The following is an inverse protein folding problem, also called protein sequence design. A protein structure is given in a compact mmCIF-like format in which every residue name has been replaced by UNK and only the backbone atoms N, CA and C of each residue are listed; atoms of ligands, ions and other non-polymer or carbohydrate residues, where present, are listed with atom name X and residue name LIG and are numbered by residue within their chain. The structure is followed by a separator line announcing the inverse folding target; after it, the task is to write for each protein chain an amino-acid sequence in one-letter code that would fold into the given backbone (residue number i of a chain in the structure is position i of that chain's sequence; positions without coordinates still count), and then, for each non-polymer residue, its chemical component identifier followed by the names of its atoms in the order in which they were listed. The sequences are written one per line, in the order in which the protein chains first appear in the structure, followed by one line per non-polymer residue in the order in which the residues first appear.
data_IF_824127764673
#
_entry.id   IF_824127764673
#
_cell.length_a   1.000
_cell.length_b   1.000
_cell.length_c   1.000
_cell.angle_alpha   90.00
_cell.angle_beta   90.00
_cell.angle_gamma   90.00
#
_symmetry.space_group_name_H-M   'P 1'
#
loop_
_entity.id
_entity.type
_entity.pdbx_description
1 polymer ?
#
# COMPACT_ATOMS: atom_id res chain seq x y z
N UNK A 1 -37.07 0.46 6.32
CA UNK A 1 -35.81 1.10 5.38
C UNK A 1 -36.26 2.22 4.42
N UNK A 2 -35.68 3.19 4.93
CA UNK A 2 -35.93 4.64 4.11
C UNK A 2 -35.73 4.22 2.10
N UNK A 3 -35.65 4.75 1.18
CA UNK A 3 -35.31 4.51 -0.45
C UNK A 3 -33.75 4.84 0.13
N UNK A 4 -33.27 5.59 0.40
CA UNK A 4 -32.21 6.49 0.13
C UNK A 4 -31.28 5.48 1.15
N UNK A 5 -31.62 4.59 2.21
CA UNK A 5 -30.65 4.17 3.45
C UNK A 5 -30.76 2.38 2.21
N UNK A 6 -31.54 1.95 1.45
CA UNK A 6 -31.06 0.86 0.95
C UNK A 6 -30.48 1.37 -0.69
N UNK A 7 -30.46 2.61 -1.30
CA UNK A 7 -29.51 2.99 -2.23
C UNK A 7 -28.13 3.03 -1.56
N UNK A 8 -27.97 3.53 -0.05
CA UNK A 8 -26.53 3.64 0.16
C UNK A 8 -26.09 2.23 0.71
N UNK A 9 -26.68 1.61 0.83
CA UNK A 9 -26.69 -0.42 0.94
C UNK A 9 -25.56 -0.88 0.18
N UNK A 10 -26.52 -0.19 -1.40
CA UNK A 10 -26.40 -1.11 -2.36
C UNK A 10 -25.25 -0.39 -3.44
N UNK A 11 -25.00 0.68 -3.29
CA UNK A 11 -23.69 1.69 -3.46
C UNK A 11 -22.51 0.87 -2.60
N UNK A 12 -22.12 0.47 -1.26
CA UNK A 12 -21.42 -0.24 -0.92
C UNK A 12 -20.91 -1.41 -0.78
N UNK A 13 -22.37 -2.39 -1.04
CA UNK A 13 -21.89 -4.12 -1.69
C UNK A 13 -21.40 -3.96 -2.50
N UNK A 14 -22.02 -3.29 -3.65
CA UNK A 14 -21.17 -3.09 -4.79
C UNK A 14 -19.76 -2.86 -4.89
N UNK A 15 -18.95 -1.71 -3.89
CA UNK A 15 -17.83 -1.49 -3.80
C UNK A 15 -16.77 -2.64 -3.39
N UNK A 16 -17.64 -3.17 -2.48
CA UNK A 16 -17.32 -4.02 -1.30
C UNK A 16 -16.71 -5.21 -2.64
N UNK A 17 -17.75 -5.76 -3.15
CA UNK A 17 -17.78 -6.81 -3.94
C UNK A 17 -16.70 -6.45 -5.23
N UNK A 18 -16.42 -5.22 -5.75
CA UNK A 18 -15.64 -4.78 -7.17
C UNK A 18 -14.02 -4.45 -6.36
N UNK A 19 -13.91 -4.25 -4.92
CA UNK A 19 -12.73 -4.34 -4.44
C UNK A 19 -12.11 -5.85 -3.88
N UNK A 20 -12.77 -6.58 -3.44
CA UNK A 20 -12.75 -8.31 -3.37
C UNK A 20 -12.42 -8.25 -5.20
N UNK A 21 -12.91 -8.30 -6.15
CA UNK A 21 -12.79 -9.22 -7.31
C UNK A 21 -11.50 -8.55 -8.17
N UNK A 22 -11.44 -7.15 -7.65
CA UNK A 22 -10.47 -6.44 -8.59
C UNK A 22 -8.57 -7.05 -7.84
N UNK A 23 -9.19 -6.86 -6.46
CA UNK A 23 -7.81 -7.44 -5.56
C UNK A 23 -7.44 -8.76 -6.54
N UNK A 24 -8.30 -9.84 -6.60
CA UNK A 24 -8.47 -11.16 -6.44
C UNK A 24 -8.25 -11.48 -8.23
N UNK A 25 -8.49 -11.02 -9.33
CA UNK A 25 -8.67 -11.06 -10.74
C UNK A 25 -7.92 -9.63 -11.46
N UNK A 26 -8.22 -8.41 -10.98
CA UNK A 26 -7.11 -7.41 -11.66
C UNK A 26 -9.13 -6.88 -12.29
N UNK A 27 -8.36 -5.61 -13.14
CA UNK A 27 -9.48 -4.31 -13.76
C UNK A 27 -9.37 -5.51 -14.60
N UNK A 28 -9.08 -5.75 -15.86
CA UNK A 28 -9.44 -6.71 -16.93
C UNK A 28 -9.82 -7.77 -16.52
N UNK A 29 -9.62 -8.68 -15.68
CA UNK A 29 -10.31 -9.78 -15.93
C UNK A 29 -11.60 -10.19 -14.94
N UNK A 30 -11.82 -9.11 -14.28
CA UNK A 30 -13.54 -8.86 -13.42
C UNK A 30 -14.47 -7.90 -14.08
N UNK A 31 -15.22 -8.85 -14.85
CA UNK A 31 -16.74 -8.17 -15.28
C UNK A 31 -17.81 -7.54 -14.78
N UNK A 32 -18.76 -6.42 -15.18
CA UNK A 32 -19.76 -6.33 -14.31
C UNK A 32 -20.63 -6.76 -13.89
N UNK A 33 -21.16 -8.28 -14.46
CA UNK A 33 -21.42 -9.20 -14.33
C UNK A 33 -21.20 -9.68 -12.83
N UNK A 34 -20.03 -10.11 -12.84
CA UNK A 34 -19.35 -11.15 -11.81
C UNK A 34 -19.45 -10.28 -10.16
N UNK A 35 -19.33 -8.92 -10.36
CA UNK A 35 -19.44 -7.77 -9.99
C UNK A 35 -21.02 -7.79 -9.08
N UNK A 36 -21.77 -7.82 -9.79
CA UNK A 36 -23.21 -7.58 -9.41
C UNK A 36 -23.97 -8.62 -8.85
N UNK A 37 -22.96 -9.83 -9.35
CA UNK A 37 -23.52 -11.57 -8.82
C UNK A 37 -23.06 -11.42 -7.80
N UNK A 38 -21.98 -10.96 -7.25
CA UNK A 38 -21.05 -11.26 -5.65
C UNK A 38 -21.71 -10.42 -4.78
N UNK A 39 -22.27 -8.89 -4.99
CA UNK A 39 -23.04 -8.07 -4.68
C UNK A 39 -24.52 -8.05 -4.01
N UNK A 40 -24.66 -8.87 -5.34
CA UNK A 40 -26.39 -9.11 -5.30
C UNK A 40 -27.60 -7.85 -5.92
N UNK A 41 -27.16 -7.66 -6.70
CA UNK A 41 -27.16 -6.22 -7.42
C UNK A 41 -27.80 -6.10 -8.81
N UNK A 42 -28.56 -5.03 -9.39
CA UNK A 42 -28.72 -4.97 -11.04
C UNK A 42 -27.08 -4.31 -11.42
N UNK A 43 -27.37 -5.05 -12.86
CA UNK A 43 -26.11 -4.01 -13.67
C UNK A 43 -26.52 -2.69 -14.03
N UNK A 44 -27.83 -2.12 -13.92
CA UNK A 44 -28.33 -0.99 -13.92
C UNK A 44 -27.82 -0.04 -12.70
N UNK A 45 -27.59 -0.75 -11.34
CA UNK A 45 -27.16 -0.03 -10.24
C UNK A 45 -25.34 -0.01 -10.36
N UNK A 46 -24.83 -0.63 -11.13
CA UNK A 46 -23.17 0.08 -11.20
C UNK A 46 -23.55 1.32 -12.64
N UNK A 47 -24.32 1.55 -13.70
CA UNK A 47 -24.28 2.24 -14.07
C UNK A 47 -25.12 3.64 -14.00
N UNK A 48 -26.03 3.19 -12.47
CA UNK A 48 -26.59 4.65 -11.90
C UNK A 48 -25.82 5.07 -10.88
N UNK A 49 -24.95 4.30 -10.39
CA UNK A 49 -24.18 5.10 -8.90
C UNK A 49 -22.65 5.27 -9.23
N UNK A 50 -21.74 4.71 -10.31
CA UNK A 50 -20.52 4.82 -11.00
C UNK A 50 -20.43 5.16 -12.37
N UNK A 51 -21.65 5.20 -13.12
CA UNK A 51 -21.65 5.16 -15.10
C UNK A 51 -21.29 3.94 -15.65
N UNK A 52 -20.03 3.46 -15.18
CA UNK A 52 -19.36 2.46 -15.66
C UNK A 52 -18.28 1.36 -15.04
N UNK A 53 -18.08 0.55 -15.46
CA UNK A 53 -17.02 -0.51 -14.45
C UNK A 53 -15.40 0.54 -14.12
N UNK A 54 -15.35 1.33 -14.93
CA UNK A 54 -13.94 2.17 -14.98
C UNK A 54 -14.25 3.23 -13.59
N UNK A 55 -15.42 3.57 -13.34
CA UNK A 55 -15.67 4.57 -12.49
C UNK A 55 -15.93 4.09 -11.20
N UNK A 56 -16.08 3.20 -11.73
CA UNK A 56 -16.78 2.05 -9.86
C UNK A 56 -14.99 1.43 -9.56
N UNK A 57 -14.08 1.17 -10.64
CA UNK A 57 -12.86 0.90 -10.09
C UNK A 57 -12.29 2.11 -9.71
N UNK A 58 -12.01 3.31 -10.17
CA UNK A 58 -11.46 4.47 -9.19
C UNK A 58 -12.31 4.99 -8.07
N UNK A 59 -13.12 4.26 -7.94
CA UNK A 59 -13.63 4.80 -6.03
C UNK A 59 -13.25 3.81 -5.43
N UNK A 60 -12.66 2.35 -5.82
CA UNK A 60 -11.87 1.54 -5.68
C UNK A 60 -10.53 1.81 -5.36
N UNK A 61 -10.06 2.42 -6.07
CA UNK A 61 -8.34 2.94 -6.10
C UNK A 61 -8.64 4.12 -5.17
N UNK A 62 -9.51 4.85 -4.84
CA UNK A 62 -9.33 6.05 -4.26
C UNK A 62 -9.86 5.30 -2.37
N UNK A 63 -10.36 4.44 -2.24
CA UNK A 63 -10.46 3.77 -0.66
C UNK A 63 -8.54 3.01 -0.79
N UNK A 64 -8.26 2.82 -1.67
CA UNK A 64 -6.57 1.96 -1.64
C UNK A 64 -5.75 3.43 -1.04
N UNK A 65 -5.81 4.46 -2.11
CA UNK A 65 -4.92 5.94 -1.72
C UNK A 65 -5.07 6.19 -0.12
N UNK A 66 -6.59 6.40 0.21
CA UNK A 66 -6.98 7.25 1.19
C UNK A 66 -7.00 6.39 2.56
N UNK A 67 -6.29 4.76 2.25
CA UNK A 67 -6.17 3.72 3.18
C UNK A 67 -4.47 3.78 3.14
N UNK A 68 -3.98 4.21 2.50
CA UNK A 68 -2.46 3.90 2.24
C UNK A 68 -2.13 5.68 3.25
N UNK A 69 -3.03 6.26 2.86
CA UNK A 69 -2.32 7.77 3.81
C UNK A 69 -2.99 7.59 4.85
N UNK A 70 -3.71 6.80 5.33
CA UNK A 70 -3.92 6.34 7.46
C UNK A 70 -2.69 5.85 7.25
N UNK A 71 -2.31 4.92 6.93
CA UNK A 71 -1.42 3.84 7.50
C UNK A 71 0.11 4.88 7.59
N UNK A 72 -0.09 5.57 6.90
CA UNK A 72 1.68 5.78 6.93
C UNK A 72 1.15 7.67 8.07
N UNK A 73 0.23 8.02 8.09
CA UNK A 73 0.05 9.05 9.39
C UNK A 73 0.17 8.18 10.33
N UNK A 74 -0.17 6.84 10.81
CA UNK A 74 -0.48 6.16 11.70
C UNK A 74 0.97 5.52 12.28
N UNK A 75 2.07 5.41 10.99
CA UNK A 75 3.77 4.99 11.14
C UNK A 75 4.28 6.02 11.46
N UNK A 76 4.02 7.67 10.84
CA UNK A 76 4.96 8.44 11.42
C UNK A 76 4.23 9.21 13.18
N UNK A 77 3.33 9.05 13.36
CA UNK A 77 2.47 9.23 14.62
C UNK A 77 2.98 8.21 15.70
N UNK A 78 3.57 6.99 15.38
CA UNK A 78 4.18 6.02 16.60
C UNK A 78 5.27 6.75 16.59
N UNK A 79 6.08 7.16 15.95
CA UNK A 79 7.24 7.18 16.00
C UNK A 79 7.49 8.89 16.74
N UNK A 80 6.56 9.64 17.04
CA UNK A 80 6.73 11.42 17.22
C UNK A 80 7.66 11.96 17.75
N UNK A 81 7.91 10.90 18.98
CA UNK A 81 8.87 11.24 20.03
C UNK A 81 9.97 10.90 19.95
N UNK A 82 10.65 10.45 18.89
CA UNK A 82 11.90 9.62 19.24
C UNK A 82 13.31 10.31 18.28
N UNK A 83 14.07 10.23 18.05
CA UNK A 83 15.41 10.23 17.48
C UNK A 83 15.13 10.33 16.23
N UNK A 84 15.38 10.69 15.12
CA UNK A 84 15.29 10.32 13.54
C UNK A 84 15.67 8.94 13.28
N UNK A 85 16.61 8.25 13.72
CA UNK A 85 16.76 6.94 13.33
C UNK A 85 15.25 6.31 13.89
N UNK A 86 15.12 6.63 15.36
CA UNK A 86 13.90 5.76 16.06
C UNK A 86 12.67 5.68 15.47
N UNK A 87 12.73 6.85 14.66
CA UNK A 87 11.35 7.34 14.09
C UNK A 87 11.21 6.60 12.45
N UNK A 88 12.64 6.33 11.68
CA UNK A 88 12.35 5.40 10.41
C UNK A 88 12.39 4.25 11.00
N UNK A 89 13.04 3.34 12.34
CA UNK A 89 12.68 2.41 12.71
C UNK A 89 11.38 1.93 13.21
N UNK A 90 10.98 2.61 13.82
CA UNK A 90 9.43 2.85 14.03
C UNK A 90 8.48 2.65 12.79
N UNK A 91 8.42 3.21 11.51
CA UNK A 91 7.96 3.42 10.37
C UNK A 91 7.64 2.27 9.50
N UNK A 92 9.25 1.62 9.26
CA UNK A 92 9.67 0.52 8.73
C UNK A 92 8.78 -0.68 10.10
N UNK A 93 8.64 -0.58 11.01
CA UNK A 93 8.29 -1.87 11.99
C UNK A 93 6.72 -1.91 10.99
N UNK A 94 6.38 -0.38 11.07
CA UNK A 94 4.91 -0.30 11.07
C UNK A 94 4.10 -1.23 9.45
N UNK A 95 5.49 -0.37 8.85
CA UNK A 95 5.32 -0.65 7.15
C UNK A 95 5.11 -2.44 7.26
N UNK A 96 6.51 -3.05 7.54
CA UNK A 96 6.38 -4.37 7.37
C UNK A 96 5.27 -5.24 7.95
N UNK A 97 5.20 -4.87 9.43
CA UNK A 97 3.53 -5.51 10.06
C UNK A 97 2.43 -5.42 9.24
N UNK A 98 2.34 -4.46 8.43
CA UNK A 98 0.97 -4.08 7.54
C UNK A 98 1.22 -4.73 6.26
N UNK A 99 2.38 -4.86 5.67
CA UNK A 99 2.30 -5.71 4.32
C UNK A 99 2.13 -7.14 4.13
N UNK A 100 3.06 -7.74 5.77
CA UNK A 100 3.50 -8.93 5.99
C UNK A 100 2.16 -9.64 6.77
N UNK A 101 1.55 -8.97 7.63
CA UNK A 101 0.46 -9.27 8.25
C UNK A 101 -0.48 -10.74 7.96
N UNK A 102 -1.05 -11.26 8.98
CA UNK A 102 -1.03 -12.74 8.67
C UNK A 102 -2.69 -12.80 7.60
N UNK A 103 -3.45 -11.25 7.78
CA UNK A 103 -4.57 -11.48 6.80
C UNK A 103 -4.82 -11.11 5.84
N UNK A 104 -5.38 -11.64 4.77
CA UNK A 104 -5.45 -11.26 3.46
C UNK A 104 -6.08 -9.66 2.78
N UNK A 105 -4.77 -8.88 2.75
CA UNK A 105 -5.38 -7.44 2.63
C UNK A 105 -5.24 -7.28 1.64
N UNK A 106 -6.44 -6.98 0.55
CA UNK A 106 -6.87 -6.94 -0.31
C UNK A 106 -6.43 -5.37 -0.70
N UNK A 107 -6.21 -4.62 0.18
CA UNK A 107 -5.68 -3.28 -0.65
C UNK A 107 -4.26 -3.28 -0.85
N UNK A 108 -3.14 -4.57 -0.45
CA UNK A 108 -1.91 -4.74 -0.44
C UNK A 108 -1.65 -5.55 -1.92
N UNK A 109 -2.65 -6.41 -1.71
CA UNK A 109 -2.96 -7.35 -3.19
C UNK A 109 -3.40 -6.06 -4.40
N UNK A 110 -4.29 -5.25 -4.03
CA UNK A 110 -4.56 -4.59 -5.37
C UNK A 110 -3.33 -3.73 -5.55
N UNK A 111 -2.53 -3.47 -4.42
CA UNK A 111 -1.60 -2.55 -5.03
C UNK A 111 -0.34 -2.94 -5.95
N UNK A 112 0.07 -4.58 -5.46
CA UNK A 112 0.91 -5.22 -6.18
C UNK A 112 0.22 -5.54 -7.92
N UNK A 113 -1.04 -5.58 -7.54
CA UNK A 113 -1.26 -5.98 -9.03
C UNK A 113 -1.61 -4.76 -9.87
N UNK A 114 -1.69 -3.53 -9.90
CA UNK A 114 -1.73 -2.17 -10.04
C UNK A 114 -0.29 -2.02 -10.73
N UNK A 115 0.83 -2.32 -9.67
CA UNK A 115 2.61 -1.98 -9.71
C UNK A 115 2.82 -3.53 -11.04
N UNK A 116 2.19 -4.54 -10.89
CA UNK A 116 2.16 -5.15 -12.43
C UNK A 116 1.77 -5.35 -13.74
N UNK A 117 0.67 -4.63 -13.90
CA UNK A 117 0.11 -4.65 -14.47
C UNK A 117 -1.19 -3.36 -14.69
N UNK A 118 -0.60 -2.04 -14.85
CA UNK A 118 -1.11 -0.86 -14.46
C UNK A 118 -2.34 -0.78 -15.29
N UNK A 119 -3.52 -0.17 -15.02
CA UNK A 119 -5.10 0.12 -15.73
C UNK A 119 -4.83 1.39 -15.86
N UNK A 120 -5.96 1.86 -16.27
CA UNK A 120 -6.20 3.08 -16.61
C UNK A 120 -6.75 3.94 -15.31
N UNK A 121 -6.73 3.32 -14.24
CA UNK A 121 -6.41 4.34 -13.04
C UNK A 121 -5.26 4.50 -11.84
N UNK A 122 -3.91 3.57 -13.32
CA UNK A 122 -2.80 3.87 -12.11
C UNK A 122 -2.43 5.47 -11.58
N UNK A 123 -2.62 5.78 -12.80
CA UNK A 123 -2.19 7.86 -12.24
C UNK A 123 -3.16 8.13 -11.19
N UNK A 124 -4.15 8.02 -10.65
CA UNK A 124 -4.97 8.07 -9.54
C UNK A 124 -4.66 7.47 -7.96
N UNK A 125 -3.75 6.19 -8.21
CA UNK A 125 -2.71 5.47 -7.10
C UNK A 125 -1.51 6.56 -6.91
N UNK A 126 -0.47 6.75 -8.19
CA UNK A 126 0.40 7.24 -8.09
C UNK A 126 0.09 8.94 -7.03
N UNK A 127 -0.63 9.61 -7.77
CA UNK A 127 -0.34 11.13 -7.57
C UNK A 127 -1.30 10.87 -5.89
N UNK A 128 -2.27 10.30 -5.54
CA UNK A 128 -2.61 10.23 -4.26
C UNK A 128 -2.38 9.69 -3.51
N UNK A 129 -1.47 8.25 -3.59
CA UNK A 129 -0.75 7.21 -2.33
C UNK A 129 0.64 7.28 -3.13
N UNK A 130 0.97 6.76 -4.01
CA UNK A 130 2.49 6.98 -3.87
C UNK A 130 3.53 7.82 -3.70
N UNK A 131 3.38 9.04 -4.88
CA UNK A 131 3.67 10.02 -4.10
C UNK A 131 4.09 11.19 -2.68
N UNK A 132 2.67 10.93 -2.32
CA UNK A 132 2.39 11.48 -1.24
C UNK A 132 3.25 10.83 0.06
N UNK A 133 3.02 9.19 0.01
CA UNK A 133 4.29 8.59 0.83
C UNK A 133 5.82 8.99 0.77
N UNK A 134 6.54 8.81 -0.76
CA UNK A 134 7.57 9.29 -0.96
C UNK A 134 8.31 10.46 -0.41
N UNK A 135 7.24 11.50 -0.27
CA UNK A 135 7.93 12.68 0.06
C UNK A 135 7.65 12.58 1.64
N UNK A 136 6.99 12.18 2.18
CA UNK A 136 6.86 12.12 3.76
C UNK A 136 7.85 11.39 4.05
N UNK A 137 8.50 9.92 3.62
CA UNK A 137 9.40 9.13 3.92
C UNK A 137 10.86 9.90 3.49
N UNK A 138 11.20 10.51 2.58
CA UNK A 138 11.78 11.39 2.26
C UNK A 138 11.92 12.83 3.03
N UNK A 139 11.18 13.20 3.79
CA UNK A 139 11.08 13.96 4.61
C UNK A 139 12.39 13.45 6.06
N UNK A 140 11.77 12.47 6.54
CA UNK A 140 12.46 11.72 7.33
C UNK A 140 13.82 11.25 7.29
N UNK A 141 13.61 10.30 5.77
CA UNK A 141 15.49 10.29 5.45
C UNK A 141 16.37 11.51 5.56
N UNK A 142 15.80 12.42 5.26
CA UNK A 142 16.29 14.23 5.82
C UNK A 142 16.87 14.38 6.86
N UNK A 143 15.53 14.05 8.03
CA UNK A 143 16.25 14.19 9.42
C UNK A 143 17.46 13.05 9.41
N UNK A 144 17.92 11.80 8.97
CA UNK A 144 18.49 10.51 9.26
C UNK A 144 19.26 11.15 8.32
N UNK A 145 19.72 12.07 7.54
CA UNK A 145 20.79 11.77 6.78
C UNK A 145 21.52 13.35 6.76
N UNK A 146 20.74 14.35 7.28
CA UNK A 146 21.36 15.86 6.90
C UNK A 146 21.09 16.22 5.69
N UNK A 147 20.72 15.20 4.65
CA UNK A 147 20.44 15.96 3.26
C UNK A 147 18.89 16.47 3.41
N UNK A 148 18.75 17.50 2.50
CA UNK A 148 17.58 18.22 1.75
C UNK A 148 16.49 17.23 1.49
N UNK A 149 15.65 17.50 1.44
CA UNK A 149 14.36 15.99 1.22
C UNK A 149 13.80 16.23 -0.17
N UNK A 150 14.64 16.97 -1.13
CA UNK A 150 14.33 17.20 -2.24
C UNK A 150 15.96 16.63 -3.12
N UNK A 151 16.81 16.91 -2.09
CA UNK A 151 18.11 16.05 -2.32
C UNK A 151 17.67 14.84 -3.51
N UNK A 152 17.99 14.49 -4.14
CA UNK A 152 18.18 13.28 -5.57
C UNK A 152 18.80 11.97 -4.62
N UNK A 153 19.74 11.82 -3.65
CA UNK A 153 20.16 10.67 -2.88
C UNK A 153 18.85 10.69 -1.74
N UNK A 154 18.20 11.48 -1.08
CA UNK A 154 17.14 11.55 -0.24
C UNK A 154 15.83 11.01 -0.83
N UNK A 155 15.68 11.00 -1.98
CA UNK A 155 14.39 10.58 -2.59
C UNK A 155 14.61 9.04 -3.03
N UNK A 156 16.33 9.00 -3.28
CA UNK A 156 16.69 7.24 -3.75
C UNK A 156 16.65 5.89 -2.38
N UNK A 157 17.05 6.93 -1.49
CA UNK A 157 16.80 6.29 -0.11
C UNK A 157 15.52 5.68 0.23
N UNK A 158 14.66 6.86 0.33
CA UNK A 158 13.38 7.04 0.59
C UNK A 158 12.57 5.76 -0.28
N UNK A 159 12.95 5.77 -1.84
CA UNK A 159 12.56 4.45 -2.77
C UNK A 159 12.77 3.14 -2.24
N UNK A 160 14.04 3.17 -1.99
CA UNK A 160 14.77 1.56 -1.56
C UNK A 160 14.39 0.92 -0.28
N UNK A 161 14.14 2.35 0.73
CA UNK A 161 13.18 1.71 1.92
C UNK A 161 11.78 1.23 1.45
N UNK A 162 11.11 1.93 1.01
CA UNK A 162 9.93 1.05 0.31
C UNK A 162 10.01 0.13 -0.63
N UNK A 163 10.91 0.41 -1.21
CA UNK A 163 11.22 -1.18 -2.21
C UNK A 163 11.39 -2.49 -1.14
N UNK A 164 12.04 -2.32 0.06
CA UNK A 164 12.96 -3.48 0.60
C UNK A 164 10.90 -3.65 1.88
N UNK A 165 10.20 -2.86 2.18
CA UNK A 165 8.86 -3.21 2.82
C UNK A 165 8.25 -3.84 1.72
N UNK A 166 7.70 -3.23 0.76
CA UNK A 166 6.84 -3.84 -0.38
C UNK A 166 7.70 -5.08 -1.11
N UNK A 167 8.52 -5.23 -0.81
CA UNK A 167 9.27 -6.94 -1.53
C UNK A 167 8.51 -7.86 -0.80
N UNK A 168 7.80 -8.00 0.22
CA UNK A 168 7.08 -9.31 1.08
C UNK A 168 5.44 -9.52 0.43
N UNK A 169 4.84 -8.46 -0.35
CA UNK A 169 4.09 -8.10 -1.04
C UNK A 169 3.79 -9.74 -2.14
N UNK A 170 5.20 -9.98 -3.17
CA UNK A 170 4.98 -10.78 -4.03
C UNK A 170 6.37 -11.92 -3.49
N UNK A 171 6.86 -11.40 -2.51
CA UNK A 171 7.88 -12.56 -2.21
C UNK A 171 7.96 -13.43 -1.18
N UNK A 172 6.90 -13.94 -0.82
CA UNK A 172 6.54 -14.62 0.75
C UNK A 172 6.11 -15.74 -0.14
N UNK A 173 5.58 -16.16 -1.15
CA UNK A 173 6.03 -17.53 -2.51
C UNK A 173 7.11 -17.87 -2.32
N UNK A 174 7.76 -17.19 -2.88
CA UNK A 174 9.33 -17.43 -3.06
C UNK A 174 9.98 -17.92 -1.91
N UNK A 175 10.22 -17.07 -0.81
CA UNK A 175 10.89 -17.10 0.60
C UNK A 175 10.17 -18.61 1.22
N UNK A 176 8.82 -18.90 0.90
CA UNK A 176 8.18 -20.28 1.78
C UNK A 176 8.89 -21.34 0.63
N UNK A 177 8.73 -21.58 -0.53
CA UNK A 177 9.34 -22.27 -1.70
C UNK A 177 10.75 -22.46 -1.50
N UNK A 178 11.99 -21.80 -1.17
CA UNK A 178 13.32 -21.88 -0.39
C UNK A 178 12.98 -22.23 1.29
N UNK A 179 12.37 -22.54 1.48
CA UNK A 179 11.90 -22.67 3.13
C UNK A 179 10.73 -22.79 3.18
N UNK A 180 10.18 -24.77 3.10
CA UNK A 180 8.73 -24.85 3.50
C UNK A 180 8.21 -24.48 4.70
N UNK A 181 9.28 -24.70 6.40
CA UNK A 181 8.74 -24.30 7.50
C UNK A 181 8.91 -22.92 7.41
N UNK A 182 8.76 -21.66 6.72
CA UNK A 182 9.44 -20.50 7.23
C UNK A 182 7.60 -20.12 7.37
N UNK A 183 7.93 -19.73 8.51
CA UNK A 183 6.64 -19.00 9.55
C UNK A 183 6.87 -17.32 9.84
N UNK A 184 5.95 -16.88 9.26
CA UNK A 184 6.01 -15.23 9.43
C UNK A 184 5.32 -15.01 10.58
N UNK A 185 5.90 -15.56 11.42
CA UNK A 185 5.23 -15.24 13.24
C UNK A 185 5.46 -13.73 13.58
N UNK A 186 4.91 -13.10 14.46
CA UNK A 186 5.05 -11.36 14.96
C UNK A 186 6.48 -11.24 15.16
N UNK A 187 7.51 -12.27 15.64
CA UNK A 187 8.51 -12.24 15.99
C UNK A 187 9.83 -12.09 14.86
N UNK A 188 9.24 -12.92 14.13
CA UNK A 188 9.56 -12.73 12.96
C UNK A 188 10.15 -12.02 11.63
N UNK A 189 8.51 -11.38 12.09
CA UNK A 189 7.68 -9.83 11.37
C UNK A 189 8.70 -8.91 11.76
N UNK A 190 8.91 -8.87 12.94
CA UNK A 190 9.55 -7.97 13.82
C UNK A 190 11.23 -7.69 13.47
N UNK A 191 11.91 -9.03 13.32
CA UNK A 191 13.04 -9.40 13.18
C UNK A 191 13.52 -8.64 11.69
N UNK A 192 12.80 -8.87 10.62
CA UNK A 192 12.60 -8.62 9.51
C UNK A 192 12.78 -7.13 9.63
N UNK A 193 11.57 -6.11 10.16
CA UNK A 193 11.77 -5.01 10.27
C UNK A 193 13.07 -4.22 10.58
N UNK A 194 13.47 -4.78 11.50
CA UNK A 194 15.30 -4.83 12.45
C UNK A 194 15.96 -4.57 11.55
N UNK A 195 16.13 -5.61 10.91
CA UNK A 195 16.95 -5.92 9.71
C UNK A 195 17.23 -4.92 8.62
N UNK A 196 15.86 -4.46 7.72
CA UNK A 196 15.45 -3.50 6.79
C UNK A 196 15.98 -2.09 7.53
N UNK A 197 15.48 -1.96 8.54
CA UNK A 197 15.77 -0.50 9.24
C UNK A 197 17.39 -0.22 9.73
N UNK A 198 18.12 -1.34 10.09
CA UNK A 198 19.55 -1.66 10.14
C UNK A 198 20.11 -1.31 8.97
N UNK A 199 19.88 -1.98 7.72
CA UNK A 199 20.59 -2.04 6.37
C UNK A 199 19.90 -0.68 5.64
N UNK A 200 19.05 -0.17 6.07
CA UNK A 200 18.54 1.27 5.76
C UNK A 200 19.26 2.19 6.12
N UNK A 201 19.57 2.29 7.51
CA UNK A 201 19.90 3.44 8.21
C UNK A 201 21.68 3.15 7.71
N UNK A 202 22.26 2.00 7.54
CA UNK A 202 23.73 2.10 7.03
C UNK A 202 23.82 2.74 5.67
N UNK A 203 22.93 2.39 4.78
CA UNK A 203 22.83 2.79 3.67
C UNK A 203 22.71 4.48 3.08
N UNK A 204 21.32 4.85 4.19
CA UNK A 204 21.60 6.63 4.33
C UNK A 204 22.49 7.40 4.28
N UNK A 205 22.84 6.85 5.63
CA UNK A 205 24.62 7.25 6.22
C UNK A 205 25.71 7.26 5.23
N UNK A 206 25.62 6.58 4.37
CA UNK A 206 27.10 5.71 3.65
C UNK A 206 26.74 7.00 2.14
N UNK A 207 25.42 7.35 1.81
CA UNK A 207 24.82 8.00 0.56
C UNK A 207 24.90 9.35 0.63
N UNK A 208 24.45 9.70 1.89
CA UNK A 208 25.16 11.05 2.42
C UNK A 208 26.41 11.77 2.67
N UNK A 209 27.23 10.82 2.77
CA UNK A 209 28.55 11.31 2.81
C UNK A 209 29.37 11.32 1.23
N UNK A 210 29.09 10.61 0.77
CA UNK A 210 29.53 10.63 -1.04
C UNK A 210 28.87 12.16 -1.56
N UNK A 211 30.12 12.34 -1.73
CA UNK A 211 30.04 13.76 -2.65
C UNK A 211 29.72 13.54 -4.38
N UNK A 212 28.77 13.35 -4.84
CA UNK A 212 28.78 13.08 -6.24
C UNK A 212 28.83 14.58 -7.16
#
# INVERSE_FOLDING_TARGET
MSPKQADRETRQRLLQAAATLFADRGFKSTSVRDICDLAGANPAAINYHFRHKLGLYREVIGMVADAMDRTKQEAMDAGAGGTPDERLRDYIRHMVRRVIGEEKNWLVDLIGREMAEPSPAFGLIVERGILPSGRRLAQLVSEVSGLPADDPRAQFCAGMVHAQCFFFTGGKPVLKHMDPKLEFTPAYVDEIARQIAEFSLGGIRALAQKHL
#
